data_IF_958381160771
#
_entry.id   IF_958381160771
#
_cell.length_a   1.000
_cell.length_b   1.000
_cell.length_c   1.000
_cell.angle_alpha   90.00
_cell.angle_beta   90.00
_cell.angle_gamma   90.00
#
_symmetry.space_group_name_H-M   'P 1'
#
loop_
_entity.id
_entity.type
_entity.pdbx_description
1 polymer ?
#
# COMPACT_ATOMS: atom_id res chain seq x y z
N UNK A 1 9.81 -4.63 -1.29
CA UNK A 1 8.42 -4.62 -0.59
C UNK A 1 7.22 -3.56 -1.35
N UNK A 2 6.34 -3.57 -2.61
CA UNK A 2 5.90 -2.34 -2.95
C UNK A 2 4.72 -2.45 -2.34
N UNK A 3 4.23 -1.54 -1.34
CA UNK A 3 2.78 -1.65 -0.87
C UNK A 3 1.96 -0.33 -1.83
N UNK A 4 0.34 -0.79 -2.37
CA UNK A 4 0.11 -0.18 -3.10
C UNK A 4 -1.65 0.06 -2.66
N UNK A 5 -1.61 1.46 -2.09
CA UNK A 5 -3.24 2.00 -1.85
C UNK A 5 -3.31 0.81 -0.31
N UNK A 6 -2.69 0.29 0.33
CA UNK A 6 -2.85 -0.71 1.21
C UNK A 6 -4.03 0.20 2.56
N UNK A 7 -4.73 -0.38 2.88
CA UNK A 7 -6.00 -0.13 3.89
C UNK A 7 -5.68 -0.37 4.45
N UNK A 8 -6.12 -0.07 6.10
CA UNK A 8 -6.07 -0.05 7.86
C UNK A 8 -6.67 -1.38 8.15
N UNK A 9 -7.63 -1.75 7.82
CA UNK A 9 -8.37 -3.12 7.69
C UNK A 9 -8.30 -4.10 6.33
N UNK A 10 -8.94 -5.05 6.29
CA UNK A 10 -9.34 -5.86 5.53
C UNK A 10 -9.64 -7.22 5.25
N UNK A 11 -10.71 -7.51 4.50
CA UNK A 11 -11.07 -9.42 4.97
C UNK A 11 -10.15 -10.51 4.13
N UNK A 12 -9.28 -11.43 4.71
CA UNK A 12 -8.32 -12.35 4.28
C UNK A 12 -8.92 -14.32 4.20
N UNK A 13 -10.15 -13.90 4.22
CA UNK A 13 -11.03 -15.13 4.18
C UNK A 13 -12.18 -14.85 3.23
N UNK A 14 -12.60 -16.13 2.68
CA UNK A 14 -13.79 -15.92 2.06
C UNK A 14 -14.99 -16.79 3.31
N UNK A 15 -15.94 -16.02 3.09
CA UNK A 15 -17.24 -17.28 3.91
C UNK A 15 -18.50 -16.62 3.38
N UNK A 16 -18.96 -17.82 3.46
CA UNK A 16 -20.11 -18.50 1.96
C UNK A 16 -21.35 -17.32 2.39
N UNK A 17 -21.48 -17.26 3.61
CA UNK A 17 -22.73 -16.61 4.03
C UNK A 17 -22.32 -14.78 4.10
N UNK A 18 -20.94 -14.76 3.38
CA UNK A 18 -20.91 -12.96 2.72
C UNK A 18 -21.44 -12.98 1.31
N UNK A 19 -22.00 -13.90 0.87
CA UNK A 19 -22.88 -13.54 -0.12
C UNK A 19 -24.17 -13.11 -0.07
N UNK A 20 -24.83 -14.05 1.08
CA UNK A 20 -25.75 -14.13 1.72
C UNK A 20 -25.90 -12.19 2.41
N UNK A 21 -25.15 -11.51 2.53
CA UNK A 21 -25.23 -9.98 3.16
C UNK A 21 -24.03 -9.90 4.50
N UNK A 22 -23.94 -11.19 5.34
CA UNK A 22 -23.62 -11.16 6.35
C UNK A 22 -21.97 -10.64 5.94
N UNK A 23 -21.55 -8.95 6.46
CA UNK A 23 -20.31 -8.85 6.13
C UNK A 23 -19.29 -9.29 7.15
N UNK A 24 -17.99 -10.28 6.88
CA UNK A 24 -17.23 -10.72 7.61
C UNK A 24 -16.33 -9.88 8.24
N UNK A 25 -15.95 -9.87 9.69
CA UNK A 25 -14.91 -9.12 10.35
C UNK A 25 -13.98 -9.23 9.45
N UNK A 26 -13.50 -7.70 9.23
CA UNK A 26 -12.23 -7.67 9.24
C UNK A 26 -11.20 -7.41 9.89
N UNK A 27 -9.93 -7.81 9.54
CA UNK A 27 -8.97 -7.62 10.31
C UNK A 27 -7.65 -6.43 10.35
N UNK A 28 -7.56 -6.06 11.34
CA UNK A 28 -6.23 -4.65 11.33
C UNK A 28 -5.16 -5.12 10.56
N UNK A 29 -4.76 -4.26 9.18
CA UNK A 29 -3.05 -4.48 8.67
C UNK A 29 -2.36 -3.56 9.55
N UNK A 30 -2.83 -3.32 10.37
CA UNK A 30 -1.13 -2.31 11.12
C UNK A 30 -0.15 -3.30 11.86
N UNK A 31 -0.68 -3.98 12.27
CA UNK A 31 -0.05 -4.80 13.28
C UNK A 31 0.99 -5.83 12.37
N UNK A 32 0.47 -6.22 11.40
CA UNK A 32 1.13 -7.12 10.19
C UNK A 32 2.20 -6.53 9.65
N UNK A 33 2.07 -5.11 9.00
CA UNK A 33 2.71 -4.15 8.62
C UNK A 33 3.80 -3.84 9.76
N UNK A 34 3.93 -3.57 10.76
CA UNK A 34 4.74 -3.75 11.68
C UNK A 34 5.77 -4.19 11.70
N UNK A 35 5.80 -6.20 11.79
CA UNK A 35 6.59 -6.83 11.25
C UNK A 35 7.22 -6.96 10.22
N UNK A 36 7.18 -5.97 8.91
CA UNK A 36 7.83 -6.13 8.59
C UNK A 36 9.06 -5.58 8.03
N UNK A 37 10.45 -5.63 7.47
CA UNK A 37 11.24 -5.38 7.08
C UNK A 37 11.26 -3.72 7.02
N UNK A 38 11.86 -2.67 7.98
CA UNK A 38 11.25 -1.20 7.06
C UNK A 38 12.25 -0.90 6.04
N UNK A 39 13.26 -1.09 6.04
CA UNK A 39 14.37 -0.69 4.79
C UNK A 39 14.02 -1.68 3.61
N UNK A 40 13.19 -2.51 3.44
CA UNK A 40 12.43 -3.13 2.18
C UNK A 40 11.28 -2.93 1.82
N UNK A 41 10.45 -1.85 2.75
CA UNK A 41 9.21 -0.91 2.41
C UNK A 41 9.15 -0.03 1.53
N UNK A 42 8.09 0.22 1.23
CA UNK A 42 7.61 1.19 -0.25
C UNK A 42 6.34 1.42 -0.42
N UNK A 43 5.68 2.16 0.62
CA UNK A 43 3.94 2.11 0.91
C UNK A 43 3.47 3.60 0.22
N UNK A 44 2.79 3.36 -0.76
CA UNK A 44 2.32 4.16 -1.72
C UNK A 44 1.32 4.50 -1.50
N UNK A 45 0.66 5.40 -1.42
CA UNK A 45 -0.84 6.16 -1.54
C UNK A 45 -1.17 7.51 -1.89
N UNK A 46 -2.51 7.69 -2.95
CA UNK A 46 -3.09 8.39 -3.26
C UNK A 46 -3.49 9.58 -2.05
N UNK A 47 -3.34 10.95 -2.42
CA UNK A 47 -3.75 11.98 -1.80
C UNK A 47 -5.15 12.12 -0.79
N UNK A 48 -5.97 11.59 -1.85
CA UNK A 48 -7.51 11.60 -1.74
C UNK A 48 -7.88 10.55 -0.76
N UNK A 49 -6.80 9.26 -0.33
CA UNK A 49 -7.12 7.85 0.58
C UNK A 49 -6.68 8.68 1.52
N UNK A 50 -6.05 9.01 1.87
CA UNK A 50 -4.80 9.68 3.09
C UNK A 50 -5.38 9.41 4.58
N UNK A 51 -6.97 9.47 4.69
CA UNK A 51 -7.49 9.06 6.15
C UNK A 51 -7.59 7.92 6.60
N UNK A 52 -7.64 7.11 5.18
CA UNK A 52 -7.74 5.39 5.18
C UNK A 52 -6.35 4.88 4.64
N UNK A 53 -5.92 4.97 4.23
CA UNK A 53 -4.58 4.61 4.08
C UNK A 53 -4.12 3.93 5.42
N UNK A 54 -3.32 2.94 5.43
CA UNK A 54 -2.43 1.81 6.19
C UNK A 54 -0.85 2.63 5.74
N UNK A 55 -0.48 3.08 5.08
CA UNK A 55 0.86 3.99 4.85
C UNK A 55 0.99 5.12 6.11
N UNK A 56 -0.35 5.65 6.58
CA UNK A 56 -0.42 6.89 7.46
C UNK A 56 -0.78 6.08 8.65
N UNK A 57 -0.72 5.53 8.80
CA UNK A 57 -1.26 4.59 10.36
C UNK A 57 -0.41 4.77 10.59
N UNK A 58 -0.29 4.80 12.50
CA UNK A 58 0.92 4.79 13.22
C UNK A 58 1.85 3.54 13.30
N UNK A 59 1.31 2.33 12.78
CA UNK A 59 1.96 0.95 13.00
C UNK A 59 2.47 0.88 11.56
N UNK A 60 2.56 1.97 10.68
CA UNK A 60 3.23 1.82 8.92
C UNK A 60 4.99 1.80 9.25
N UNK A 61 5.47 1.10 8.93
CA UNK A 61 7.06 1.07 8.37
C UNK A 61 7.24 1.66 7.33
N UNK A 62 8.55 1.89 7.22
CA UNK A 62 9.57 2.13 5.78
C UNK A 62 9.12 3.34 4.99
N UNK A 63 9.55 3.32 3.78
CA UNK A 63 8.71 4.92 3.08
C UNK A 63 7.87 5.40 2.81
N UNK A 64 7.01 6.04 3.07
CA UNK A 64 5.30 6.30 2.30
C UNK A 64 5.96 7.60 1.43
N UNK A 65 4.98 7.34 0.18
CA UNK A 65 5.26 7.70 -1.01
C UNK A 65 3.69 8.44 -1.21
N UNK A 66 3.27 9.71 -1.04
CA UNK A 66 2.18 10.06 -1.20
C UNK A 66 2.05 10.86 -3.24
N UNK A 67 1.19 9.98 -3.71
CA UNK A 67 1.00 10.76 -4.56
C UNK A 67 0.03 11.69 -5.16
N UNK A 68 -1.14 12.34 -6.49
CA UNK A 68 -1.96 13.09 -6.61
C UNK A 68 -3.38 11.82 -6.08
N UNK A 69 -4.36 11.78 -6.41
CA UNK A 69 -5.14 11.01 -6.84
C UNK A 69 -6.26 10.46 -5.47
N UNK A 70 -6.92 9.05 -5.73
CA UNK A 70 -7.06 8.04 -4.70
C UNK A 70 -6.47 6.81 -4.92
N UNK A 71 -7.29 5.77 -4.90
CA UNK A 71 -6.69 4.41 -4.84
C UNK A 71 -6.11 3.84 -5.85
N UNK A 72 -6.71 4.79 -7.04
CA UNK A 72 -6.30 4.25 -8.30
C UNK A 72 -5.40 5.00 -9.16
N UNK A 73 -4.78 6.19 -8.38
CA UNK A 73 -3.69 7.08 -8.68
C UNK A 73 -3.68 8.30 -9.72
N UNK A 74 -5.56 8.63 -9.78
CA UNK A 74 -5.20 9.24 -11.59
C UNK A 74 -5.19 8.51 -12.59
N UNK A 75 -5.24 6.71 -12.37
CA UNK A 75 -4.63 5.84 -13.39
C UNK A 75 -3.75 6.54 -14.58
N UNK A 76 -2.93 6.90 -13.58
CA UNK A 76 -1.34 7.58 -14.30
C UNK A 76 -0.94 6.29 -14.11
N UNK A 77 -0.91 5.28 -14.63
CA UNK A 77 -0.27 3.89 -14.51
C UNK A 77 1.17 4.10 -15.10
N UNK A 78 1.54 4.40 -16.43
CA UNK A 78 3.17 4.97 -16.74
C UNK A 78 3.68 5.50 -15.62
N UNK A 79 3.37 6.24 -14.89
CA UNK A 79 3.89 7.47 -14.07
C UNK A 79 4.14 6.49 -12.95
N UNK A 80 3.19 5.72 -12.41
CA UNK A 80 3.06 4.93 -11.32
C UNK A 80 4.64 3.81 -11.65
N UNK A 81 4.58 3.00 -12.77
CA UNK A 81 5.52 1.96 -12.93
C UNK A 81 7.10 2.81 -12.72
N UNK A 82 6.81 4.15 -13.64
CA UNK A 82 8.20 4.30 -13.16
C UNK A 82 8.61 4.63 -11.88
N UNK A 83 7.77 5.11 -11.29
CA UNK A 83 7.89 5.30 -9.79
C UNK A 83 8.55 4.28 -8.86
N UNK A 84 7.37 2.97 -9.27
CA UNK A 84 8.11 1.66 -8.34
C UNK A 84 9.54 1.05 -8.91
N UNK A 85 9.80 1.30 -10.60
CA UNK A 85 10.62 0.72 -10.89
C UNK A 85 11.87 1.66 -10.14
N UNK A 86 12.30 3.09 -10.16
CA UNK A 86 13.33 3.67 -9.49
C UNK A 86 13.40 3.50 -7.97
N UNK A 87 12.31 2.84 -7.17
CA UNK A 87 12.02 2.79 -6.05
C UNK A 87 12.60 1.38 -5.69
N UNK A 88 12.69 0.16 -6.92
CA UNK A 88 13.27 -0.76 -6.74
C UNK A 88 15.13 -0.19 -7.19
N UNK A 89 14.96 0.14 -8.01
CA UNK A 89 16.60 0.38 -8.54
C UNK A 89 17.28 0.98 -7.82
N UNK A 90 17.01 2.06 -6.66
CA UNK A 90 17.57 2.57 -5.31
C UNK A 90 18.17 1.52 -4.49
N UNK A 91 16.68 0.61 -3.94
CA UNK A 91 16.71 -0.61 -2.68
C UNK A 91 18.16 -1.43 -3.41
N UNK A 92 18.38 -1.60 -4.72
CA UNK A 92 19.31 -2.38 -5.40
C UNK A 92 20.77 -2.15 -5.98
N UNK A 93 20.64 -0.96 -4.97
CA UNK A 93 21.99 -0.09 -5.54
C UNK A 93 22.38 0.05 -6.99
N UNK A 94 21.57 -0.45 -7.91
CA UNK A 94 21.56 0.34 -9.51
C UNK A 94 21.33 1.46 -9.69
N UNK A 95 22.05 2.35 -10.21
CA UNK A 95 21.75 3.59 -10.62
C UNK A 95 20.53 3.97 -11.24
N UNK A 96 19.55 5.08 -10.72
CA UNK A 96 18.55 4.82 -11.60
C UNK A 96 18.51 5.05 -13.23
N UNK A 97 17.64 4.01 -13.87
CA UNK A 97 17.69 4.09 -15.41
C UNK A 97 16.97 5.39 -15.65
N UNK A 98 17.50 6.00 -16.85
CA UNK A 98 17.39 7.32 -17.51
C UNK A 98 16.36 7.38 -18.38
#
# INVERSE_FOLDING_TARGET
ISLLAVARTGSFEIHVDGWLGNAGKEATTGQEMAKLPAAKVCCVYGVEEKKDSGCTDTTAVGEAVQLPGGHHFDEDYPALAKRLIDAINKRQGKAAAQ
#
